data_IF_279577832875
#
_entry.id   IF_279577832875
#
_cell.length_a   1.000
_cell.length_b   1.000
_cell.length_c   1.000
_cell.angle_alpha   90.00
_cell.angle_beta   90.00
_cell.angle_gamma   90.00
#
_symmetry.space_group_name_H-M   'P 1'
#
loop_
_entity.id
_entity.type
_entity.pdbx_description
1 polymer ?
#
# COMPACT_ATOMS: atom_id res chain seq x y z
N UNK A 1 8.22 -10.75 -17.16
CA UNK A 1 8.11 -10.15 -15.79
C UNK A 1 7.18 -10.68 -15.42
N UNK A 2 6.25 -11.56 -16.16
CA UNK A 2 4.89 -12.43 -15.51
C UNK A 2 5.53 -13.51 -14.45
N UNK A 3 6.77 -14.11 -14.75
CA UNK A 3 7.15 -15.15 -14.09
C UNK A 3 7.82 -15.06 -12.53
N UNK A 4 8.18 -13.05 -11.99
CA UNK A 4 8.45 -12.93 -11.00
C UNK A 4 7.13 -13.35 -9.65
N UNK A 5 5.40 -13.00 -10.35
CA UNK A 5 4.31 -13.33 -9.47
C UNK A 5 4.00 -14.63 -9.16
N UNK A 6 4.88 -15.67 -10.36
CA UNK A 6 4.11 -16.66 -9.96
C UNK A 6 4.35 -17.84 -8.70
N UNK A 7 5.62 -17.45 -8.48
CA UNK A 7 5.96 -17.91 -6.85
C UNK A 7 5.50 -17.69 -6.02
N UNK A 8 4.61 -16.27 -5.95
CA UNK A 8 3.82 -15.43 -5.30
C UNK A 8 2.26 -16.18 -5.22
N UNK A 9 1.97 -16.64 -6.24
CA UNK A 9 0.35 -16.68 -6.78
C UNK A 9 -0.45 -15.53 -7.53
N UNK A 10 0.60 -14.61 -8.15
CA UNK A 10 0.20 -13.26 -8.30
C UNK A 10 0.16 -13.45 -9.87
N UNK A 11 -0.85 -12.90 -10.53
CA UNK A 11 -1.29 -13.35 -12.47
C UNK A 11 -1.11 -12.09 -12.94
N UNK A 12 0.00 -11.48 -12.65
CA UNK A 12 1.01 -9.77 -13.60
C UNK A 12 0.23 -10.18 -14.53
N UNK A 13 -0.42 -8.70 -15.23
CA UNK A 13 -0.69 -8.48 -16.39
C UNK A 13 -0.53 -7.27 -16.66
N UNK A 14 0.36 -6.40 -17.85
CA UNK A 14 1.17 -5.59 -17.83
C UNK A 14 -0.04 -4.63 -19.15
N UNK A 15 -0.62 -4.99 -19.38
CA UNK A 15 -1.85 -4.07 -20.07
C UNK A 15 -2.57 -2.83 -19.35
N UNK A 16 -3.86 -2.18 -19.64
CA UNK A 16 -4.53 -1.19 -19.08
C UNK A 16 -3.65 0.23 -18.91
N UNK A 17 -3.97 0.94 -18.50
CA UNK A 17 -3.29 2.77 -17.76
C UNK A 17 -2.31 2.59 -17.03
N UNK A 18 -1.43 3.37 -17.49
CA UNK A 18 -0.57 3.65 -16.37
C UNK A 18 -1.49 5.39 -15.42
N UNK A 19 -1.54 5.21 -14.42
CA UNK A 19 -2.28 6.31 -13.33
C UNK A 19 -1.78 6.29 -13.05
N UNK A 20 -1.92 7.82 -12.31
CA UNK A 20 -1.49 8.39 -11.00
C UNK A 20 -2.13 7.97 -9.91
N UNK A 21 -1.45 7.22 -8.50
CA UNK A 21 -2.02 6.44 -7.86
C UNK A 21 -2.46 7.10 -6.48
N UNK A 22 -1.99 8.69 -6.61
CA UNK A 22 -2.01 9.62 -5.22
C UNK A 22 -3.54 9.31 -4.68
N UNK A 23 -4.79 9.30 -6.13
CA UNK A 23 -5.97 9.31 -5.01
C UNK A 23 -5.76 7.85 -4.31
N UNK A 24 -5.55 6.91 -4.82
CA UNK A 24 -5.80 5.79 -4.18
C UNK A 24 -5.32 5.52 -2.94
N UNK A 25 -4.35 6.15 -3.05
CA UNK A 25 -3.29 6.61 -1.47
C UNK A 25 -4.44 7.48 -0.75
N UNK A 26 -5.09 8.61 -1.10
CA UNK A 26 -5.59 9.31 -0.60
C UNK A 26 -7.12 8.49 0.38
N UNK A 27 -7.29 7.71 -0.64
CA UNK A 27 -8.80 6.84 -0.02
C UNK A 27 -8.05 6.01 0.58
N UNK A 28 -6.99 5.07 0.77
CA UNK A 28 -6.44 4.29 1.61
C UNK A 28 -6.40 5.01 3.34
N UNK A 29 -5.51 6.39 2.92
CA UNK A 29 -5.21 6.84 4.40
C UNK A 29 -6.25 6.86 5.03
N UNK A 30 -7.56 7.72 4.34
CA UNK A 30 -8.78 8.17 4.85
C UNK A 30 -9.28 6.95 6.17
N UNK A 31 -9.33 5.78 5.35
CA UNK A 31 -10.28 4.53 5.71
C UNK A 31 -9.50 3.96 6.97
N UNK A 32 -8.06 4.19 6.26
CA UNK A 32 -7.06 3.68 7.90
C UNK A 32 -7.05 4.32 9.08
N UNK A 33 -7.26 5.75 9.23
CA UNK A 33 -7.69 6.68 9.94
C UNK A 33 -8.74 6.83 10.45
N UNK A 34 -9.86 5.77 9.80
CA UNK A 34 -11.15 6.09 10.40
C UNK A 34 -11.22 4.80 11.03
N UNK A 35 -11.40 3.65 10.01
CA UNK A 35 -11.47 2.02 10.37
C UNK A 35 -10.62 1.18 10.65
N UNK A 36 -9.51 1.63 10.54
CA UNK A 36 -7.86 1.25 10.91
C UNK A 36 -7.31 -0.06 9.76
N UNK A 37 -6.27 -0.35 10.26
CA UNK A 37 -5.38 -0.73 9.33
C UNK A 37 -5.55 -2.18 8.57
N UNK A 38 -6.82 -3.00 9.47
CA UNK A 38 -7.18 -4.15 8.75
C UNK A 38 -8.29 -3.68 7.64
N UNK A 39 -8.80 -2.65 7.37
CA UNK A 39 -9.99 -2.20 6.51
C UNK A 39 -8.96 -1.86 5.53
N UNK A 40 -7.67 -0.93 5.75
CA UNK A 40 -6.77 -0.48 4.68
C UNK A 40 -6.39 -1.78 3.91
N UNK A 41 -5.95 -2.81 4.53
CA UNK A 41 -5.46 -3.68 3.98
C UNK A 41 -6.69 -4.23 3.11
N UNK A 42 -7.52 -4.93 2.96
CA UNK A 42 -8.46 -5.01 2.33
C UNK A 42 -8.51 -4.41 1.14
N UNK A 43 -8.85 -3.03 0.93
CA UNK A 43 -8.64 -1.58 0.61
C UNK A 43 -7.14 -2.49 -0.71
N UNK A 44 -6.24 -2.17 -0.27
CA UNK A 44 -4.70 -2.55 -0.49
C UNK A 44 -4.87 -3.77 -1.48
N UNK A 45 -5.45 -5.01 -0.60
CA UNK A 45 -5.46 -6.40 -1.50
C UNK A 45 -6.56 -5.90 -2.90
N UNK A 46 -7.38 -5.22 -2.83
CA UNK A 46 -8.43 -5.27 -3.67
C UNK A 46 -7.84 -4.46 -5.11
N UNK A 47 -7.21 -3.23 -4.97
CA UNK A 47 -6.41 -2.46 -4.88
C UNK A 47 -5.12 -3.02 -6.18
N UNK A 48 -4.49 -4.20 -5.23
CA UNK A 48 -3.61 -4.89 -6.47
C UNK A 48 -3.85 -5.70 -6.98
N UNK A 49 -4.98 -6.84 -7.00
CA UNK A 49 -5.49 -7.21 -7.61
C UNK A 49 -6.23 -6.65 -8.87
N UNK A 50 -6.82 -5.62 -8.76
CA UNK A 50 -7.40 -4.82 -10.07
C UNK A 50 -6.26 -4.50 -10.90
N UNK A 51 -5.51 -3.83 -10.35
CA UNK A 51 -4.01 -3.13 -11.41
C UNK A 51 -3.51 -4.31 -11.28
N UNK A 52 -2.65 -4.74 -10.86
CA UNK A 52 -1.19 -5.91 -10.91
C UNK A 52 -2.31 -7.19 -12.01
N UNK A 53 -3.41 -7.26 -12.06
CA UNK A 53 -4.01 -8.54 -12.44
C UNK A 53 -4.97 -8.24 -13.46
N UNK A 54 -5.72 -7.37 -13.08
CA UNK A 54 -6.66 -7.00 -13.85
C UNK A 54 -7.36 -5.93 -14.80
N UNK A 55 -5.88 -5.44 -15.11
CA UNK A 55 -5.62 -4.06 -16.01
C UNK A 55 -6.20 -2.98 -15.47
N UNK A 56 -7.10 -2.95 -14.42
CA UNK A 56 -7.75 -1.83 -13.85
C UNK A 56 -6.78 -0.31 -13.78
N UNK A 57 -7.76 0.93 -13.54
CA UNK A 57 -7.07 2.28 -13.66
C UNK A 57 -7.23 2.01 -12.05
N UNK A 58 -5.95 2.08 -11.41
CA UNK A 58 -6.03 2.36 -9.55
C UNK A 58 -6.55 3.47 -8.30
N UNK A 59 -7.58 4.02 -9.34
CA UNK A 59 -7.37 6.05 -9.20
C UNK A 59 -8.59 6.40 -9.79
N UNK A 60 -9.75 5.06 -10.43
CA UNK A 60 -10.96 5.54 -10.95
C UNK A 60 -11.86 5.04 -9.64
N UNK A 61 -12.72 6.05 -9.96
CA UNK A 61 -14.20 5.61 -9.02
C UNK A 61 -14.24 4.61 -8.99
N UNK A 62 -15.12 3.57 -10.23
CA UNK A 62 -15.22 2.50 -10.03
C UNK A 62 -14.02 1.73 -9.27
N UNK A 63 -12.96 1.72 -9.94
CA UNK A 63 -11.61 0.46 -8.75
C UNK A 63 -11.90 0.75 -7.43
N UNK A 64 -12.25 2.32 -7.09
CA UNK A 64 -12.07 2.59 -5.68
C UNK A 64 -13.16 2.53 -5.14
N UNK A 65 -14.17 2.70 -5.61
CA UNK A 65 -15.50 1.91 -5.26
C UNK A 65 -15.87 0.72 -4.63
N UNK A 66 -14.99 -0.30 -5.75
CA UNK A 66 -15.20 -1.36 -5.60
C UNK A 66 -13.79 -2.42 -4.10
N UNK A 67 -12.92 -1.52 -4.31
CA UNK A 67 -11.97 -1.15 -3.13
C UNK A 67 -12.49 -1.19 -1.99
N UNK A 68 -13.35 -0.11 -2.00
CA UNK A 68 -13.98 0.42 -0.39
C UNK A 68 -15.07 -0.72 -0.23
N UNK A 69 -15.39 -1.25 -1.12
CA UNK A 69 -16.64 -2.49 -1.02
C UNK A 69 -16.19 -3.78 -0.61
N UNK A 70 -15.48 -4.10 -1.01
CA UNK A 70 -14.46 -4.96 -0.80
C UNK A 70 -13.83 -5.29 0.93
N UNK A 71 -13.59 -4.05 1.23
CA UNK A 71 -13.03 -3.86 2.90
C UNK A 71 -14.55 -3.56 3.50
N UNK A 72 -15.92 -3.76 2.98
CA UNK A 72 -17.13 -3.55 4.18
C UNK A 72 -17.59 -1.86 4.50
N UNK A 73 -17.05 -1.38 3.44
CA UNK A 73 -16.93 0.17 3.17
C UNK A 73 -18.72 0.26 2.70
N UNK A 74 -19.55 0.94 3.20
CA UNK A 74 -21.03 1.26 2.74
C UNK A 74 -20.38 2.80 1.33
N UNK A 75 -21.37 2.35 0.19
CA UNK A 75 -20.87 2.76 -0.97
C UNK A 75 -21.40 4.00 -0.67
N UNK A 76 -22.54 4.32 -0.19
CA UNK A 76 -22.35 6.05 0.38
C UNK A 76 -21.27 6.93 1.45
N UNK A 77 -20.78 5.99 1.91
CA UNK A 77 -19.94 6.62 2.76
C UNK A 77 -18.69 6.42 1.87
N UNK A 78 -18.30 5.65 1.20
CA UNK A 78 -17.14 5.62 0.60
C UNK A 78 -17.01 6.75 -0.66
N UNK A 79 -18.64 6.97 -0.95
CA UNK A 79 -18.57 7.98 -2.47
C UNK A 79 -18.09 9.39 -1.82
N UNK A 80 -18.31 9.99 -1.01
CA UNK A 80 -18.26 11.47 -0.06
C UNK A 80 -16.74 11.21 0.09
N UNK A 81 -15.84 10.78 -0.09
CA UNK A 81 -14.62 10.50 0.18
C UNK A 81 -14.07 10.40 -1.03
N UNK A 82 -14.59 9.29 -2.49
CA UNK A 82 -13.64 9.31 -3.23
C UNK A 82 -14.36 10.97 -4.27
N UNK A 83 -15.32 11.22 -4.53
CA UNK A 83 -15.66 12.38 -4.98
C UNK A 83 -15.23 13.70 -4.46
N UNK A 84 -15.01 13.78 -3.01
CA UNK A 84 -13.84 15.17 -2.82
C UNK A 84 -12.74 14.54 -2.88
N UNK A 85 -12.25 15.15 -4.16
CA UNK A 85 -10.62 14.78 -4.42
C UNK A 85 -9.45 15.80 -3.64
N UNK A 86 -10.07 17.05 -2.59
CA UNK A 86 -9.28 17.22 -1.96
C UNK A 86 -9.34 17.07 -0.34
N UNK A 87 -10.29 15.80 0.01
CA UNK A 87 -9.93 15.97 1.20
C UNK A 87 -9.14 14.58 1.39
N UNK A 88 -8.46 15.07 2.53
CA UNK A 88 -6.83 14.33 2.74
C UNK A 88 -5.74 14.34 2.20
N UNK A 89 -5.86 15.44 0.65
CA UNK A 89 -5.16 15.29 -0.33
C UNK A 89 -3.79 15.87 0.15
N UNK A 90 -3.70 16.86 1.37
CA UNK A 90 -2.71 17.54 1.95
C UNK A 90 -1.83 16.48 3.08
N UNK A 91 -2.49 16.02 4.05
CA UNK A 91 -2.05 15.14 4.29
C UNK A 91 -1.08 13.90 3.62
N UNK A 92 -1.56 13.65 2.72
CA UNK A 92 -1.29 12.26 2.10
C UNK A 92 0.05 12.60 1.19
N UNK A 93 0.23 14.20 0.77
CA UNK A 93 1.57 14.98 0.52
C UNK A 93 2.27 14.95 1.47
N UNK A 94 1.93 15.61 2.56
CA UNK A 94 2.96 15.42 4.26
C UNK A 94 3.39 13.99 4.30
N UNK A 95 2.89 13.07 4.38
CA UNK A 95 2.96 11.67 4.60
C UNK A 95 4.24 11.51 3.46
N UNK A 96 4.06 11.46 2.31
CA UNK A 96 4.89 11.12 1.37
C UNK A 96 5.80 11.96 1.40
N UNK A 97 6.16 13.21 1.28
CA UNK A 97 7.22 14.26 1.89
C UNK A 97 8.14 13.94 3.10
N UNK A 98 7.16 13.44 4.14
CA UNK A 98 7.98 12.85 5.34
C UNK A 98 8.72 11.71 5.23
N UNK A 99 8.69 10.68 4.16
CA UNK A 99 9.21 9.26 3.89
C UNK A 99 10.25 10.01 3.25
N UNK A 100 10.23 10.81 1.96
CA UNK A 100 11.14 11.09 0.97
C UNK A 100 11.84 12.06 1.94
N UNK A 101 11.72 12.75 3.22
CA UNK A 101 12.85 13.38 3.90
C UNK A 101 13.78 12.59 5.02
N UNK A 102 12.86 11.54 4.69
CA UNK A 102 13.82 9.94 5.97
C UNK A 102 14.81 9.22 4.80
N UNK A 103 14.87 9.69 3.54
CA UNK A 103 15.42 9.22 2.63
C UNK A 103 15.13 8.07 1.45
N UNK A 104 13.45 7.83 2.07
CA UNK A 104 12.84 6.51 0.82
C UNK A 104 13.09 7.37 -0.03
N UNK A 105 13.41 6.45 -1.19
CA UNK A 105 13.30 6.69 -2.39
C UNK A 105 12.58 5.99 -3.62
N UNK A 106 12.64 4.60 -2.68
CA UNK A 106 11.91 3.73 -3.30
C UNK A 106 10.65 2.73 -2.64
N UNK A 107 10.12 1.83 -3.15
CA UNK A 107 8.90 0.85 -2.77
C UNK A 107 9.25 -0.11 -3.31
N UNK A 108 8.45 -1.60 -2.54
CA UNK A 108 8.71 -1.34 -0.35
C UNK A 108 9.98 -1.13 0.20
N UNK A 109 9.76 0.16 1.38
CA UNK A 109 10.75 0.03 1.73
C UNK A 109 10.46 -0.49 3.31
N UNK A 110 11.11 -1.40 4.48
CA UNK A 110 10.79 -1.64 5.53
C UNK A 110 11.63 -1.39 6.49
N UNK A 111 11.03 -0.67 7.70
CA UNK A 111 12.00 -0.06 8.45
C UNK A 111 11.81 -0.91 9.55
N UNK A 112 12.86 -1.81 10.26
CA UNK A 112 12.80 -2.82 11.26
C UNK A 112 13.32 -1.41 12.45
N UNK A 113 12.68 -1.16 13.57
CA UNK A 113 12.99 -0.07 14.83
C UNK A 113 13.61 -0.83 15.41
N UNK A 114 15.10 -1.20 16.23
CA UNK A 114 16.09 -1.95 17.06
C UNK A 114 16.72 -1.03 18.00
N UNK A 115 16.46 -1.71 19.07
CA UNK A 115 16.77 -1.30 20.50
C UNK A 115 18.55 -0.79 20.37
N UNK A 116 19.18 -1.13 19.08
CA UNK A 116 20.71 -0.94 19.18
C UNK A 116 20.93 -0.06 18.06
N UNK A 117 20.50 -0.30 17.42
CA UNK A 117 20.03 0.36 15.74
C UNK A 117 19.26 -0.26 14.87
N UNK A 118 18.22 0.98 14.03
CA UNK A 118 17.23 0.31 13.24
C UNK A 118 17.80 -0.21 11.69
N UNK A 119 16.93 -1.09 11.57
CA UNK A 119 17.06 -2.02 9.86
C UNK A 119 16.64 -1.68 8.44
N UNK A 120 16.62 -1.67 7.61
CA UNK A 120 16.56 -0.72 6.48
C UNK A 120 16.40 -1.96 5.58
N UNK A 121 15.65 -2.75 5.10
CA UNK A 121 14.81 -3.62 3.82
C UNK A 121 14.66 -3.05 2.58
N UNK A 122 15.40 -2.59 1.60
CA UNK A 122 14.67 -1.85 0.13
C UNK A 122 14.19 -3.16 -0.69
N UNK A 123 13.45 -2.83 -1.40
CA UNK A 123 12.91 -3.57 -2.39
C UNK A 123 12.31 -5.31 -1.63
N UNK A 124 11.78 -5.79 -2.69
CA UNK A 124 11.17 -6.76 -2.15
C UNK A 124 11.90 -8.28 -2.46
N UNK A 125 12.39 -8.15 -0.67
CA UNK A 125 13.39 -9.14 -0.57
C UNK A 125 13.11 -10.40 -0.57
N UNK A 126 13.33 -11.88 0.08
CA UNK A 126 13.57 -13.05 -0.09
C UNK A 126 12.94 -13.11 1.32
N UNK A 127 12.13 -13.60 1.59
CA UNK A 127 11.42 -14.28 3.02
C UNK A 127 12.54 -14.42 4.35
N UNK A 128 14.22 -15.44 3.87
CA UNK A 128 15.14 -15.34 4.59
C UNK A 128 15.48 -14.20 5.16
N UNK A 129 15.77 -13.07 4.36
CA UNK A 129 16.36 -12.26 4.56
C UNK A 129 15.42 -11.01 5.74
N UNK A 130 13.81 -11.48 5.66
CA UNK A 130 13.07 -10.62 6.59
C UNK A 130 13.38 -11.44 8.09
N UNK A 131 13.31 -12.81 8.14
CA UNK A 131 13.76 -13.53 9.08
C UNK A 131 14.93 -13.50 9.80
N UNK A 132 16.02 -13.17 9.20
CA UNK A 132 17.37 -12.54 9.58
C UNK A 132 16.87 -11.88 10.13
N UNK A 133 16.31 -10.59 9.64
CA UNK A 133 16.59 -9.38 10.44
C UNK A 133 15.67 -9.52 11.45
N UNK A 134 14.60 -9.66 11.64
CA UNK A 134 13.81 -10.19 12.68
C UNK A 134 14.49 -11.14 13.54
N UNK A 135 14.94 -11.73 13.73
CA UNK A 135 16.31 -12.86 14.67
C UNK A 135 16.76 -11.34 15.47
N UNK A 136 17.59 -11.14 14.35
CA UNK A 136 18.69 -10.06 14.98
C UNK A 136 18.08 -8.90 15.50
N UNK A 137 17.03 -8.04 15.47
CA UNK A 137 16.38 -7.41 16.12
C UNK A 137 15.63 -8.24 17.43
N UNK A 138 15.32 -9.50 17.90
CA UNK A 138 14.64 -9.82 18.55
C UNK A 138 15.90 -10.31 19.75
N UNK A 139 17.11 -10.44 19.20
CA UNK A 139 18.52 -10.62 19.65
C UNK A 139 18.91 -9.29 20.99
N UNK A 140 19.14 -8.22 19.61
CA UNK A 140 19.74 -7.39 20.31
C UNK A 140 18.55 -6.34 21.56
N UNK A 141 17.49 -6.83 21.33
CA UNK A 141 16.52 -6.27 22.80
C UNK A 141 16.04 -6.90 23.92
N UNK A 142 17.40 -8.21 24.22
CA UNK A 142 17.50 -8.90 25.17
C UNK A 142 18.03 -8.03 25.89
#
# INVERSE_FOLDING_TARGET
>A
MTAYGESAGIKFKFGGTMANTLDAHRVIQHFQEEKGAETADKIINSLYSQFFENERNPSSQETLLKATSDAGIPEDEAKVVIEDKNEGLMDVKALIREQASNGVDSVPTIIFEGKRRDFTLIGAKDVEEYEKVLHQVAKESK
#
